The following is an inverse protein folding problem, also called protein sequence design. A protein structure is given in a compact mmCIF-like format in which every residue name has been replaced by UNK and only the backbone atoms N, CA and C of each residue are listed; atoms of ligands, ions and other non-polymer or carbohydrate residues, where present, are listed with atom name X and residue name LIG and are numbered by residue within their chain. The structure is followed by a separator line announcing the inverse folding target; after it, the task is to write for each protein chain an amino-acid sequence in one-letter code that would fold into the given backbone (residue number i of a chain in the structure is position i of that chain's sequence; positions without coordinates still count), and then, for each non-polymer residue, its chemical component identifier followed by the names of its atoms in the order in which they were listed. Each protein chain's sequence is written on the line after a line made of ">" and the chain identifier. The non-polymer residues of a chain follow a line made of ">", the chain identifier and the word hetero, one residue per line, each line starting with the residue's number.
data_IF_913472980776
#
_entry.id   IF_913472980776
#
_cell.length_a   1.000
_cell.length_b   1.000
_cell.length_c   1.000
_cell.angle_alpha   90.00
_cell.angle_beta   90.00
_cell.angle_gamma   90.00
#
_symmetry.space_group_name_H-M   'P 1'
#
loop_
_entity.id
_entity.type
_entity.pdbx_description
1 polymer ?
#
# COMPACT_ATOMS: atom_id res chain seq x y z
N UNK A 1 -27.90 16.81 11.67
CA UNK A 1 -26.95 16.62 10.98
C UNK A 1 -26.41 15.46 10.67
N UNK A 2 -25.60 15.82 9.08
CA UNK A 2 -24.99 14.09 8.84
C UNK A 2 -24.47 13.66 9.53
N UNK A 3 -23.39 13.74 11.26
CA UNK A 3 -23.35 13.38 11.90
C UNK A 3 -23.95 12.40 12.59
N UNK A 4 -24.83 12.72 12.80
CA UNK A 4 -25.68 11.71 13.62
C UNK A 4 -26.05 10.65 12.96
N UNK A 5 -26.72 10.60 11.61
CA UNK A 5 -27.11 9.76 10.66
C UNK A 5 -25.89 8.71 10.48
N UNK A 6 -24.46 9.21 10.05
CA UNK A 6 -23.58 8.40 9.97
C UNK A 6 -22.81 7.75 11.33
N UNK A 7 -23.25 8.09 12.96
CA UNK A 7 -22.78 7.73 13.74
C UNK A 7 -24.30 6.22 14.03
N UNK A 8 -24.91 6.36 13.12
CA UNK A 8 -25.96 5.18 13.56
C UNK A 8 -25.89 4.33 12.40
N UNK A 9 -25.39 4.78 11.48
CA UNK A 9 -25.25 3.49 10.12
C UNK A 9 -23.80 2.80 10.59
N UNK A 10 -22.69 3.57 10.70
CA UNK A 10 -21.20 3.22 11.09
C UNK A 10 -21.29 3.20 12.45
N UNK A 11 -20.63 1.44 13.11
CA UNK A 11 -20.05 1.49 14.30
C UNK A 11 -18.73 1.97 14.33
N UNK A 12 -18.85 2.50 15.43
CA UNK A 12 -17.37 3.16 16.37
C UNK A 12 -16.05 2.84 15.96
N UNK A 13 -15.16 2.80 14.74
CA UNK A 13 -13.71 2.16 14.94
C UNK A 13 -13.10 2.30 15.81
N UNK A 14 -12.35 0.91 16.41
CA UNK A 14 -12.03 1.02 17.64
C UNK A 14 -10.44 0.55 17.31
N UNK A 15 -9.46 0.82 18.28
CA UNK A 15 -7.97 0.85 18.01
C UNK A 15 -7.64 -0.64 17.78
N UNK A 16 -8.75 -1.60 18.48
CA UNK A 16 -8.62 -3.16 18.14
C UNK A 16 -9.05 -2.92 16.37
N UNK A 17 -10.04 -2.69 16.18
CA UNK A 17 -10.08 -2.59 14.56
C UNK A 17 -9.36 -2.53 13.77
N UNK A 18 -8.54 -1.61 13.92
CA UNK A 18 -7.26 -0.58 13.16
C UNK A 18 -6.37 -2.09 12.87
N UNK A 19 -5.82 -2.60 14.79
CA UNK A 19 -4.75 -3.40 14.92
C UNK A 19 -4.98 -4.96 14.17
N UNK A 20 -6.64 -4.98 14.01
CA UNK A 20 -6.62 -6.34 13.15
C UNK A 20 -6.70 -5.60 11.78
N UNK A 21 -7.25 -5.28 11.02
CA UNK A 21 -7.04 -4.94 9.52
C UNK A 21 -5.73 -4.75 9.13
N UNK A 22 -4.66 -3.72 10.18
CA UNK A 22 -3.13 -3.39 10.22
C UNK A 22 -2.38 -5.64 9.93
N UNK A 23 -3.10 -6.37 10.53
CA UNK A 23 -2.62 -7.41 10.89
C UNK A 23 -3.19 -8.02 9.44
N UNK A 24 -4.56 -7.85 8.64
CA UNK A 24 -5.10 -8.69 7.53
C UNK A 24 -4.39 -8.17 6.09
N UNK A 25 -4.22 -6.61 6.17
CA UNK A 25 -3.60 -6.04 5.40
C UNK A 25 -1.98 -6.36 4.86
N UNK A 26 -1.20 -5.81 6.15
CA UNK A 26 -0.07 -6.22 5.65
C UNK A 26 0.89 -7.41 5.26
N UNK A 27 1.30 -7.68 4.34
CA UNK A 27 1.92 -8.64 3.84
C UNK A 27 0.79 -10.07 2.96
N UNK A 28 0.13 -9.02 2.82
CA UNK A 28 -1.59 -9.91 1.82
C UNK A 28 -0.74 -9.54 0.47
N UNK A 29 -1.89 -10.25 -0.18
CA UNK A 29 -2.47 -9.95 -2.06
C UNK A 29 -2.91 -8.59 -1.95
N UNK A 30 -3.50 -8.35 -0.99
CA UNK A 30 -4.08 -7.08 -1.64
C UNK A 30 -3.17 -5.88 -1.46
N UNK A 31 -2.26 -5.86 -0.50
CA UNK A 31 -1.21 -4.68 -0.25
C UNK A 31 0.03 -5.16 -1.41
N UNK A 32 0.14 -6.24 -2.01
CA UNK A 32 1.34 -6.36 -2.79
C UNK A 32 0.37 -5.26 -4.18
N UNK A 33 -0.93 -6.08 -4.46
CA UNK A 33 -1.45 -5.33 -5.85
C UNK A 33 -1.30 -3.73 -5.45
N UNK A 34 -1.54 -3.09 -4.55
CA UNK A 34 -1.74 -1.65 -4.34
C UNK A 34 -0.43 -1.14 -4.69
N UNK A 35 0.57 -1.99 -4.26
CA UNK A 35 2.17 -1.30 -4.56
C UNK A 35 2.38 -1.04 -5.43
N UNK A 36 1.80 -2.54 -6.63
CA UNK A 36 2.06 -2.43 -8.09
C UNK A 36 1.54 -1.18 -8.90
N UNK A 37 0.54 -1.42 -8.48
CA UNK A 37 -0.91 -0.16 -8.80
C UNK A 37 0.36 1.37 -8.54
N UNK A 38 0.37 1.74 -7.42
CA UNK A 38 1.58 3.09 -6.75
C UNK A 38 2.18 3.00 -7.73
N UNK A 39 3.19 1.67 -7.42
CA UNK A 39 4.42 1.80 -8.35
C UNK A 39 4.40 2.33 -10.28
N UNK A 40 2.96 1.86 -10.83
CA UNK A 40 3.07 2.00 -11.57
C UNK A 40 1.87 3.37 -12.05
N UNK A 41 1.10 3.84 -10.98
CA UNK A 41 0.72 5.11 -11.28
C UNK A 41 1.85 6.40 -11.02
N UNK A 42 3.00 6.23 -10.13
CA UNK A 42 3.61 7.22 -9.62
C UNK A 42 4.80 7.10 -10.39
N UNK A 43 5.28 6.52 -11.88
CA UNK A 43 6.34 5.90 -12.21
C UNK A 43 7.35 5.58 -11.53
N UNK A 44 7.59 4.49 -10.62
CA UNK A 44 8.35 4.19 -9.55
C UNK A 44 8.76 5.08 -8.87
N UNK A 45 8.53 6.49 -8.71
CA UNK A 45 8.99 7.20 -7.76
C UNK A 45 8.46 6.33 -6.29
N UNK A 46 9.60 5.81 -5.23
CA UNK A 46 9.21 5.17 -4.00
C UNK A 46 8.80 5.94 -2.79
N UNK A 47 8.73 7.36 -3.24
CA UNK A 47 8.39 8.56 -1.80
C UNK A 47 7.07 8.50 -2.18
N UNK A 48 6.27 8.40 -3.50
CA UNK A 48 4.89 8.68 -3.52
C UNK A 48 4.25 7.33 -3.30
N UNK A 49 4.87 6.26 -3.18
CA UNK A 49 4.79 4.78 -3.36
C UNK A 49 4.40 4.86 -1.60
N UNK A 50 5.13 5.05 -1.25
CA UNK A 50 5.24 4.91 0.57
C UNK A 50 4.31 6.18 0.82
N UNK A 51 4.26 6.85 0.17
CA UNK A 51 2.98 8.32 0.64
C UNK A 51 1.36 7.29 0.26
N UNK A 52 1.06 6.38 -0.75
CA UNK A 52 0.23 6.28 -0.65
C UNK A 52 -0.75 5.32 0.12
N UNK A 53 0.84 4.20 0.00
CA UNK A 53 0.38 2.83 0.96
C UNK A 53 -0.07 2.85 2.49
N UNK A 54 -1.37 2.53 2.48
CA UNK A 54 -2.18 2.18 3.84
C UNK A 54 -1.13 1.41 4.82
N UNK A 55 -0.54 2.04 6.64
CA UNK A 55 0.16 1.78 7.34
C UNK A 55 1.36 1.59 7.01
N UNK A 56 1.68 2.16 5.94
CA UNK A 56 3.51 2.06 5.18
C UNK A 56 4.17 3.07 6.52
N UNK A 57 5.58 2.35 6.82
CA UNK A 57 6.52 3.00 7.45
C UNK A 57 7.68 3.03 6.41
N UNK A 58 8.47 3.96 7.44
CA UNK A 58 9.89 3.82 6.54
C UNK A 58 10.51 2.54 6.69
N UNK A 59 10.53 1.83 7.69
CA UNK A 59 10.74 0.25 7.01
C UNK A 59 10.03 -0.53 6.43
N UNK A 60 9.26 0.37 5.41
CA UNK A 60 8.75 -0.96 4.48
C UNK A 60 9.35 -0.59 3.34
N UNK A 61 9.77 0.03 2.96
CA UNK A 61 10.92 0.70 1.34
C UNK A 61 11.55 -0.80 0.81
N UNK A 62 12.67 -1.24 1.47
CA UNK A 62 13.09 -2.11 1.38
C UNK A 62 11.95 -3.51 0.75
N UNK A 63 11.05 -3.94 1.58
CA UNK A 63 10.28 -4.58 1.22
C UNK A 63 9.16 -4.43 0.06
N UNK A 64 9.17 -2.95 0.18
CA UNK A 64 8.32 -2.78 -1.71
C UNK A 64 9.47 -3.00 -2.22
N UNK A 65 10.06 -2.49 -2.45
CA UNK A 65 11.21 -2.30 -3.61
C UNK A 65 11.51 -3.90 -4.03
N UNK A 66 11.24 -4.82 -2.72
CA UNK A 66 11.59 -6.24 -3.31
C UNK A 66 10.35 -6.70 -4.27
N UNK A 67 8.84 -6.54 -3.84
CA UNK A 67 8.19 -6.89 -3.79
C UNK A 67 7.76 -6.31 -5.59
N UNK A 68 8.10 -4.95 -5.86
CA UNK A 68 8.63 -4.34 -7.64
C UNK A 68 9.54 -5.34 -8.24
N UNK A 69 10.98 -5.83 -7.48
CA UNK A 69 11.83 -6.03 -8.46
C UNK A 69 11.02 -7.31 -8.60
N UNK A 70 10.70 -7.95 -7.76
CA UNK A 70 9.71 -9.49 -8.24
C UNK A 70 8.94 -9.41 -9.29
N UNK A 71 7.77 -8.58 -9.33
CA UNK A 71 7.26 -8.15 -10.17
C UNK A 71 7.58 -7.84 -11.63
N UNK A 72 8.60 -7.02 -11.77
CA UNK A 72 9.61 -6.34 -13.07
C UNK A 72 10.14 -8.01 -13.42
N UNK A 73 10.84 -8.84 -12.61
CA UNK A 73 11.41 -10.19 -13.30
C UNK A 73 10.63 -10.96 -13.62
N UNK A 74 9.09 -11.05 -12.82
CA UNK A 74 8.12 -12.10 -13.72
C UNK A 74 7.25 -11.26 -14.37
N UNK A 75 7.81 -10.44 -15.31
CA UNK A 75 7.08 -9.27 -16.20
C UNK A 75 5.25 -8.63 -16.31
N UNK A 76 4.94 -9.01 -14.75
CA UNK A 76 3.75 -8.39 -13.99
C UNK A 76 3.47 -6.82 -14.55
N UNK A 77 4.77 -6.12 -14.11
CA UNK A 77 4.89 -4.17 -14.17
C UNK A 77 6.32 -4.39 -15.38
N UNK A 78 6.38 -2.95 -16.29
CA UNK A 78 7.02 -2.60 -16.72
C UNK A 78 8.33 -2.20 -15.94
N UNK A 79 9.47 -2.12 -16.17
CA UNK A 79 10.51 -1.09 -15.75
C UNK A 79 10.20 0.06 -15.93
N UNK A 80 10.14 1.27 -15.14
CA UNK A 80 10.04 2.61 -15.65
C UNK A 80 11.96 3.15 -15.34
N UNK A 81 11.68 4.38 -15.03
CA UNK A 81 13.16 5.01 -14.88
C UNK A 81 13.63 4.96 -13.30
N UNK A 82 12.90 5.60 -12.73
CA UNK A 82 13.15 5.13 -11.22
C UNK A 82 13.78 4.05 -10.54
N UNK A 83 12.97 3.39 -11.42
CA UNK A 83 12.83 1.48 -10.94
C UNK A 83 14.28 1.36 -11.03
N UNK A 84 15.35 1.57 -11.96
CA UNK A 84 16.55 0.98 -12.28
C UNK A 84 17.60 1.89 -10.88
N UNK A 85 17.35 2.45 -9.80
CA UNK A 85 17.78 2.92 -8.91
C UNK A 85 17.16 2.13 -7.49
N UNK A 86 16.51 0.98 -7.76
CA UNK A 86 15.78 0.13 -6.19
C UNK A 86 16.69 -1.23 -6.69
#
# INVERSE_FOLDING_TARGET
>A
MWTQYFARVFPKVTKEDITRFEGEYRHSDEERRDVLEAYTKYEGEMKHIMDTIMLSTDDDEDRFAEMIQKAIQEKEVRVVEAAVLL
#
